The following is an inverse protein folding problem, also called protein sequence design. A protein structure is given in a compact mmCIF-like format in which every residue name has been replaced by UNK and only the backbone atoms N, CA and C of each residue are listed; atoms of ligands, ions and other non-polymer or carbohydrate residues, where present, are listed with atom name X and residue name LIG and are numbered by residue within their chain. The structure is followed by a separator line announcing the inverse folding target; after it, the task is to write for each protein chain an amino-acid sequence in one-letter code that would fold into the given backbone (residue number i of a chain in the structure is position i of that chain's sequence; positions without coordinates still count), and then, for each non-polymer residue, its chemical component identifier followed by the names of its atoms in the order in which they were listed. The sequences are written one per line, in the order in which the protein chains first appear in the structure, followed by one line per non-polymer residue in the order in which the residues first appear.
data_IF_253090847276
#
_entry.id   IF_253090847276
#
_cell.length_a   1.000
_cell.length_b   1.000
_cell.length_c   1.000
_cell.angle_alpha   90.00
_cell.angle_beta   90.00
_cell.angle_gamma   90.00
#
_symmetry.space_group_name_H-M   'P 1'
#
loop_
_entity.id
_entity.type
_entity.pdbx_description
1 polymer ?
#
# COMPACT_ATOMS: atom_id res chain seq x y z
N UNK A 1 1.97 28.74 -19.21
CA UNK A 1 1.77 28.60 -20.07
C UNK A 1 0.72 27.61 -20.00
N UNK A 2 -0.22 27.45 -20.94
CA UNK A 2 -1.66 26.57 -21.01
C UNK A 2 -0.91 25.46 -21.91
N UNK A 3 -1.44 24.38 -21.62
CA UNK A 3 -1.26 23.07 -22.22
C UNK A 3 -1.74 23.11 -24.15
N UNK A 4 -3.21 23.58 -24.11
CA UNK A 4 -3.15 23.79 -25.75
C UNK A 4 -2.84 24.98 -26.28
N UNK A 5 -2.37 25.80 -25.96
CA UNK A 5 -1.77 26.82 -26.45
C UNK A 5 0.10 26.55 -26.89
N UNK A 6 0.57 25.57 -26.44
CA UNK A 6 1.86 25.12 -26.19
C UNK A 6 1.54 24.06 -27.56
N UNK A 7 0.03 23.47 -27.95
CA UNK A 7 0.25 22.24 -28.57
C UNK A 7 -0.12 23.67 -30.24
N UNK A 8 -0.91 24.58 -29.73
CA UNK A 8 -1.25 25.48 -31.24
C UNK A 8 0.04 25.43 -31.71
N UNK A 9 1.54 26.17 -31.09
CA UNK A 9 2.33 26.71 -31.09
C UNK A 9 3.42 26.02 -31.92
N UNK A 10 2.90 24.27 -31.31
CA UNK A 10 4.03 23.45 -32.29
C UNK A 10 3.08 23.03 -33.24
N UNK A 11 2.28 23.00 -33.53
CA UNK A 11 1.32 22.91 -34.41
C UNK A 11 1.42 23.63 -35.67
N UNK A 12 1.56 24.85 -35.35
CA UNK A 12 1.87 26.14 -36.44
C UNK A 12 3.05 26.34 -36.63
N UNK A 13 4.01 26.03 -36.30
CA UNK A 13 5.80 26.09 -36.13
C UNK A 13 6.08 25.21 -37.36
N UNK A 14 7.00 25.86 -38.41
CA UNK A 14 7.48 25.31 -39.39
C UNK A 14 9.21 24.84 -39.11
N UNK A 15 9.76 24.51 -37.72
CA UNK A 15 10.86 24.34 -37.16
C UNK A 15 11.03 22.38 -37.27
N UNK A 16 12.03 22.04 -38.41
CA UNK A 16 12.17 20.51 -37.87
C UNK A 16 12.14 19.68 -37.02
N UNK A 17 11.90 20.44 -35.84
CA UNK A 17 11.56 19.09 -34.51
C UNK A 17 10.15 19.21 -34.49
N UNK A 18 9.49 20.43 -34.86
CA UNK A 18 8.05 20.90 -34.39
C UNK A 18 7.36 19.40 -35.69
N UNK A 19 7.84 19.51 -36.70
CA UNK A 19 7.31 19.06 -38.08
C UNK A 19 7.29 17.21 -37.69
N UNK A 20 8.42 17.25 -36.84
CA UNK A 20 8.83 15.83 -36.30
C UNK A 20 7.49 15.26 -35.22
N UNK A 21 7.53 16.59 -34.67
CA UNK A 21 6.27 16.06 -33.44
C UNK A 21 4.43 16.14 -34.05
N UNK A 22 4.56 17.06 -35.02
CA UNK A 22 3.25 17.04 -35.42
C UNK A 22 3.12 15.81 -36.54
N UNK A 23 4.30 14.83 -36.87
CA UNK A 23 4.18 13.67 -37.64
C UNK A 23 3.87 12.77 -36.52
N UNK A 24 4.34 12.42 -35.67
CA UNK A 24 4.49 11.47 -34.41
C UNK A 24 3.21 11.10 -33.89
N UNK A 25 2.62 12.64 -33.56
CA UNK A 25 0.78 12.77 -33.29
C UNK A 25 0.19 12.33 -34.13
N UNK A 26 0.14 12.85 -35.20
CA UNK A 26 -0.94 12.52 -36.54
C UNK A 26 -0.46 10.94 -37.26
N UNK A 27 0.17 10.58 -36.76
CA UNK A 27 0.35 9.47 -37.23
C UNK A 27 0.47 8.01 -36.56
N UNK A 28 0.85 8.01 -35.47
CA UNK A 28 1.03 7.37 -33.87
C UNK A 28 0.33 7.59 -33.15
N UNK A 29 0.17 8.85 -32.43
CA UNK A 29 -0.46 8.56 -31.25
C UNK A 29 -2.56 8.72 -31.42
N UNK A 30 -2.50 10.18 -31.98
CA UNK A 30 -4.16 10.29 -32.39
C UNK A 30 -4.73 8.49 -33.05
N UNK A 31 -3.94 8.04 -33.92
CA UNK A 31 -4.29 6.67 -34.79
C UNK A 31 -4.65 5.98 -33.83
N UNK A 32 -3.67 5.51 -32.64
CA UNK A 32 -3.44 4.66 -31.49
C UNK A 32 -4.53 4.90 -30.66
N UNK A 33 -5.18 6.21 -30.02
CA UNK A 33 -5.49 6.24 -29.67
C UNK A 33 -7.64 6.29 -29.77
N UNK A 34 -7.42 6.34 -30.91
CA UNK A 34 -8.70 5.87 -31.92
C UNK A 34 -9.18 4.84 -32.04
N UNK A 35 -8.38 3.86 -31.95
CA UNK A 35 -8.31 2.39 -31.90
C UNK A 35 -8.45 2.05 -30.63
N UNK A 36 -7.80 2.17 -29.82
CA UNK A 36 -7.79 1.19 -28.37
C UNK A 36 -8.10 2.28 -27.37
N UNK A 37 -8.43 3.33 -27.69
CA UNK A 37 -8.90 4.42 -26.37
C UNK A 37 -7.83 4.89 -25.50
N UNK A 38 -6.54 4.18 -26.20
CA UNK A 38 -5.39 5.10 -24.66
C UNK A 38 -4.34 5.23 -26.19
N UNK A 39 -3.15 6.03 -25.43
CA UNK A 39 -1.67 5.79 -26.28
C UNK A 39 -0.92 5.14 -24.95
N UNK A 40 -0.54 4.12 -25.28
CA UNK A 40 0.52 3.23 -24.69
C UNK A 40 1.62 2.83 -25.12
N UNK A 41 2.82 2.92 -24.87
CA UNK A 41 4.27 2.73 -25.11
C UNK A 41 4.41 1.08 -25.42
N UNK A 42 3.79 0.64 -24.36
CA UNK A 42 3.88 -0.75 -23.56
C UNK A 42 2.39 -1.72 -24.36
N UNK A 43 1.49 -1.36 -25.43
CA UNK A 43 1.00 -2.31 -25.56
C UNK A 43 1.73 -3.76 -26.54
N UNK A 44 1.61 -4.95 -26.39
CA UNK A 44 2.33 -5.76 -26.94
C UNK A 44 1.44 -5.65 -28.31
N UNK A 45 2.90 -5.47 -29.39
CA UNK A 45 1.73 -5.55 -30.53
C UNK A 45 1.52 -7.55 -31.43
N UNK A 46 2.24 -8.20 -30.38
CA UNK A 46 2.25 -9.57 -30.74
C UNK A 46 1.34 -10.29 -30.14
N UNK A 47 0.33 -11.02 -30.29
CA UNK A 47 0.46 -12.42 -29.40
C UNK A 47 1.44 -13.01 -28.20
N UNK A 48 2.79 -13.50 -28.95
CA UNK A 48 3.81 -13.55 -28.68
C UNK A 48 4.46 -12.91 -27.88
N UNK A 49 4.29 -11.49 -27.60
CA UNK A 49 4.60 -10.68 -26.72
C UNK A 49 4.28 -10.00 -25.69
N UNK A 50 2.30 -10.31 -26.53
CA UNK A 50 1.46 -10.28 -25.03
C UNK A 50 1.91 -11.65 -23.69
N UNK A 51 1.97 -12.61 -24.41
CA UNK A 51 2.26 -13.62 -23.69
C UNK A 51 3.58 -13.88 -23.02
N UNK A 52 4.72 -13.12 -23.48
CA UNK A 52 5.96 -12.55 -22.61
C UNK A 52 6.05 -12.17 -21.23
N UNK A 53 5.02 -10.65 -22.01
CA UNK A 53 5.05 -9.80 -20.52
C UNK A 53 3.75 -10.57 -19.81
N UNK A 54 3.19 -11.26 -20.16
CA UNK A 54 2.04 -11.62 -19.41
C UNK A 54 3.32 -13.09 -18.32
N UNK A 55 3.88 -13.45 -19.09
CA UNK A 55 4.66 -14.16 -18.36
C UNK A 55 5.52 -13.41 -16.88
N UNK A 56 6.33 -12.98 -17.50
CA UNK A 56 7.20 -11.86 -16.90
C UNK A 56 6.50 -11.20 -15.51
N UNK A 57 5.45 -10.84 -15.64
CA UNK A 57 4.21 -10.15 -14.56
C UNK A 57 3.91 -11.25 -13.61
N UNK A 58 3.63 -12.45 -13.91
CA UNK A 58 3.57 -13.49 -13.56
C UNK A 58 4.03 -14.28 -12.81
N UNK A 59 5.62 -14.12 -13.34
CA UNK A 59 6.91 -14.42 -12.30
C UNK A 59 7.33 -13.10 -11.29
N UNK A 60 6.77 -12.14 -11.79
CA UNK A 60 7.10 -10.88 -10.66
C UNK A 60 6.05 -11.17 -9.36
N UNK A 61 4.71 -11.17 -9.50
CA UNK A 61 3.52 -11.79 -8.86
C UNK A 61 3.85 -13.36 -7.98
N UNK A 62 4.45 -14.20 -8.48
CA UNK A 62 4.86 -15.43 -8.08
C UNK A 62 6.39 -15.16 -7.16
N UNK A 63 6.69 -14.11 -7.57
CA UNK A 63 8.07 -13.65 -6.49
C UNK A 63 7.64 -13.07 -5.36
N UNK A 64 6.36 -12.14 -5.48
CA UNK A 64 6.37 -11.75 -4.24
C UNK A 64 5.10 -12.43 -3.54
N UNK A 65 4.25 -13.82 -3.82
CA UNK A 65 3.74 -14.80 -3.60
C UNK A 65 4.41 -15.44 -2.17
N UNK A 66 5.60 -15.86 -2.14
CA UNK A 66 6.17 -16.46 -0.96
C UNK A 66 5.99 -14.90 0.09
N UNK A 67 6.63 -13.82 -0.03
CA UNK A 67 5.99 -12.90 0.79
C UNK A 67 4.83 -12.52 1.28
N UNK A 68 4.32 -12.87 0.50
CA UNK A 68 2.81 -12.66 1.75
C UNK A 68 2.22 -14.51 1.49
N UNK A 69 2.64 -15.11 1.36
CA UNK A 69 2.29 -16.32 2.19
C UNK A 69 2.77 -16.67 3.11
N UNK A 70 4.46 -16.09 3.57
CA UNK A 70 4.72 -16.43 4.88
C UNK A 70 4.29 -15.53 5.83
N UNK A 71 3.27 -14.54 4.99
CA UNK A 71 2.55 -13.59 5.73
C UNK A 71 0.64 -14.32 6.42
N UNK A 72 0.34 -14.77 5.60
CA UNK A 72 -1.16 -15.64 5.52
C UNK A 72 -0.64 -17.19 6.73
N UNK A 73 0.60 -17.62 6.57
CA UNK A 73 0.87 -18.63 6.56
C UNK A 73 0.49 -18.84 8.39
N UNK A 74 1.09 -17.62 8.81
CA UNK A 74 0.97 -17.39 10.01
C UNK A 74 -0.50 -16.80 10.32
N UNK A 75 -1.33 -16.76 9.65
CA UNK A 75 -3.32 -15.62 9.89
C UNK A 75 -3.90 -16.71 9.43
N UNK A 76 -3.82 -17.89 9.81
CA UNK A 76 -4.25 -19.64 9.49
C UNK A 76 -5.29 -19.84 10.99
N UNK A 77 -4.51 -19.26 11.98
CA UNK A 77 -5.42 -19.58 13.32
C UNK A 77 -6.03 -18.60 13.49
N UNK A 78 -7.10 -18.38 14.68
CA UNK A 78 -7.62 -17.27 14.96
C UNK A 78 -6.53 -16.47 16.18
N UNK A 79 -6.05 -15.80 15.30
CA UNK A 79 -4.90 -15.44 15.67
C UNK A 79 -4.52 -13.49 15.93
N UNK A 80 -5.18 -12.97 17.11
CA UNK A 80 -4.95 -11.64 16.95
C UNK A 80 -3.77 -11.46 18.18
N UNK A 81 -2.67 -10.86 17.66
CA UNK A 81 -1.64 -10.89 18.39
C UNK A 81 -1.32 -9.93 19.32
N UNK A 82 -0.26 -9.92 20.37
CA UNK A 82 -0.43 -9.24 21.41
C UNK A 82 0.66 -7.71 20.64
N UNK A 83 -0.02 -6.76 20.99
CA UNK A 83 0.58 -5.47 20.17
C UNK A 83 2.42 -5.48 20.60
N UNK A 84 2.94 -5.68 21.42
CA UNK A 84 4.41 -5.82 21.69
C UNK A 84 5.12 -6.80 20.94
N UNK A 85 4.74 -8.09 20.30
CA UNK A 85 4.72 -8.66 19.71
C UNK A 85 5.09 -8.32 18.07
N UNK A 86 3.79 -7.92 17.64
CA UNK A 86 3.96 -7.09 16.52
C UNK A 86 5.15 -6.07 15.98
N UNK A 87 4.93 -5.08 17.24
CA UNK A 87 6.47 -4.39 17.22
C UNK A 87 7.83 -4.50 17.44
N UNK A 88 8.28 -6.13 17.75
CA UNK A 88 9.26 -6.94 17.48
C UNK A 88 9.16 -7.08 16.18
N UNK A 89 8.24 -7.97 15.66
CA UNK A 89 8.31 -8.37 14.24
C UNK A 89 8.56 -7.33 13.38
N UNK A 90 8.23 -6.32 13.37
CA UNK A 90 8.24 -4.65 12.48
C UNK A 90 9.29 -4.48 12.79
N UNK A 91 9.99 -5.11 13.40
CA UNK A 91 11.76 -4.33 14.09
C UNK A 91 11.57 -2.81 14.64
N UNK A 92 10.45 -2.42 15.37
CA UNK A 92 10.25 -1.58 16.43
C UNK A 92 10.16 -1.72 17.55
N UNK A 93 11.05 -0.93 18.41
CA UNK A 93 11.06 -1.07 20.03
C UNK A 93 9.81 -0.71 20.81
N UNK A 94 8.99 -1.35 21.62
CA UNK A 94 7.94 -1.28 21.84
C UNK A 94 7.35 0.17 22.38
N UNK A 95 8.07 0.58 23.48
CA UNK A 95 7.77 1.97 23.91
C UNK A 95 7.96 2.98 22.72
N UNK A 96 8.41 2.84 21.81
CA UNK A 96 8.64 3.81 20.59
C UNK A 96 7.29 3.65 19.77
N UNK A 97 6.85 2.18 19.36
CA UNK A 97 6.25 1.94 18.37
C UNK A 97 4.72 1.94 19.25
N UNK A 98 4.34 1.93 20.78
CA UNK A 98 2.95 2.56 21.22
C UNK A 98 3.50 4.34 21.20
N UNK A 99 4.52 4.63 21.62
CA UNK A 99 4.29 6.28 21.01
C UNK A 99 3.72 6.56 19.95
N UNK A 100 4.26 6.35 18.52
CA UNK A 100 3.67 6.26 17.37
C UNK A 100 2.29 6.76 16.93
N UNK A 101 1.92 5.17 17.82
CA UNK A 101 0.42 4.87 17.05
C UNK A 101 -0.40 5.61 18.08
N UNK A 102 -0.27 6.39 19.30
CA UNK A 102 -0.70 7.37 20.33
C UNK A 102 -0.36 8.88 19.52
N UNK A 103 0.24 9.38 19.01
CA UNK A 103 1.06 10.69 18.35
C UNK A 103 -0.02 10.68 16.82
N UNK A 104 -0.13 8.85 16.62
CA UNK A 104 -1.01 8.90 15.08
C UNK A 104 -2.64 8.78 15.36
N UNK A 105 -2.87 9.01 16.46
CA UNK A 105 -4.63 9.09 17.01
C UNK A 105 -4.93 7.57 17.09
N UNK A 106 -3.91 6.44 16.49
CA UNK A 106 -4.63 5.18 16.61
C UNK A 106 -5.10 4.78 18.03
N UNK A 107 -4.14 4.67 19.01
CA UNK A 107 -4.30 4.24 20.21
C UNK A 107 -4.32 5.36 21.57
N UNK A 108 -5.38 5.11 22.22
CA UNK A 108 -5.43 6.39 23.34
C UNK A 108 -4.21 6.19 24.36
N UNK A 109 -4.46 7.26 25.53
CA UNK A 109 -3.41 7.59 26.13
C UNK A 109 -2.91 6.12 27.31
N UNK A 110 -4.34 5.48 27.48
CA UNK A 110 -4.39 3.69 28.19
C UNK A 110 -3.71 2.64 26.95
N UNK A 111 -3.08 2.68 25.76
CA UNK A 111 -3.24 2.03 24.38
C UNK A 111 -3.96 1.08 24.29
N UNK A 112 -5.43 1.82 24.38
CA UNK A 112 -6.63 1.00 24.55
C UNK A 112 -6.58 2.03 22.81
N UNK A 113 -7.36 1.11 21.42
CA UNK A 113 -7.59 1.86 20.20
C UNK A 113 -8.41 2.37 20.12
N UNK A 114 -9.02 3.60 19.49
CA UNK A 114 -10.09 4.23 19.05
C UNK A 114 -11.21 3.52 18.51
N UNK A 115 -12.52 3.38 18.48
CA UNK A 115 -13.48 3.12 18.34
C UNK A 115 -13.78 2.72 16.99
N UNK A 116 -12.89 3.84 15.59
CA UNK A 116 -12.95 3.22 14.52
C UNK A 116 -12.61 2.50 14.17
N UNK A 117 -11.11 2.22 14.96
CA UNK A 117 -10.10 1.12 14.13
C UNK A 117 -10.55 -0.03 14.71
N UNK A 118 -11.74 -0.50 15.81
CA UNK A 118 -12.08 -1.56 16.56
C UNK A 118 -13.65 -1.95 15.09
N UNK A 119 -14.08 -0.79 14.52
CA UNK A 119 -15.11 -1.15 13.99
C UNK A 119 -14.21 -1.66 12.52
N UNK A 120 -13.30 -1.16 12.50
CA UNK A 120 -12.47 -1.67 11.10
C UNK A 120 -12.10 -2.78 10.98
N UNK A 121 -12.22 -3.31 12.16
CA UNK A 121 -11.43 -4.82 12.37
C UNK A 121 -10.08 -5.02 12.29
N UNK A 122 -9.08 -4.08 12.68
CA UNK A 122 -7.56 -3.96 13.03
C UNK A 122 -7.62 -4.23 13.86
N UNK A 123 -8.28 -3.84 15.16
CA UNK A 123 -8.04 -4.36 16.66
C UNK A 123 -8.91 -5.31 17.65
N UNK A 124 -8.57 -5.49 18.73
CA UNK A 124 -9.57 -6.31 19.46
C UNK A 124 -8.90 -6.34 20.39
N UNK A 125 -9.74 -5.68 21.67
CA UNK A 125 -9.58 -5.48 23.18
C UNK A 125 -10.12 -6.47 23.93
N UNK A 126 -9.27 -7.45 24.65
CA UNK A 126 -9.66 -8.19 25.84
C UNK A 126 -9.38 -7.52 27.46
N UNK A 127 -9.95 -8.25 27.95
CA UNK A 127 -9.25 -8.05 29.54
C UNK A 127 -8.85 -8.99 29.82
N UNK A 128 -7.94 -8.74 30.33
CA UNK A 128 -6.84 -9.68 31.46
C UNK A 128 -7.00 -9.58 32.63
N UNK A 129 -7.43 -10.49 33.70
CA UNK A 129 -7.03 -10.82 34.94
C UNK A 129 -5.65 -10.38 35.32
N UNK A 130 -5.45 -9.87 35.72
CA UNK A 130 -4.25 -9.21 36.61
C UNK A 130 -4.49 -9.51 38.52
N UNK A 131 -4.00 -10.87 39.01
CA UNK A 131 -4.28 -10.67 40.55
C UNK A 131 -2.90 -9.90 41.10
N UNK A 132 -3.12 -8.92 41.96
CA UNK A 132 -2.36 -8.52 42.99
C UNK A 132 -2.81 -8.22 44.58
N UNK A 133 -1.92 -9.92 45.02
CA UNK A 133 -2.27 -10.16 46.21
C UNK A 133 -3.74 -10.62 46.63
N UNK A 134 -4.39 -10.13 46.82
CA UNK A 134 -6.04 -10.30 47.68
C UNK A 134 -6.82 -10.32 46.85
N UNK A 135 -6.69 -9.20 45.89
CA UNK A 135 -7.51 -8.72 44.86
C UNK A 135 -7.34 -8.58 43.23
N UNK A 136 -8.53 -9.15 42.38
CA UNK A 136 -7.98 -9.46 41.21
C UNK A 136 -9.11 -8.34 40.21
N UNK A 137 -7.68 -7.50 39.56
CA UNK A 137 -8.15 -6.03 38.69
C UNK A 137 -7.66 -6.95 37.15
N UNK A 138 -9.05 -6.47 36.40
CA UNK A 138 -9.14 -6.69 34.76
C UNK A 138 -8.31 -5.63 34.05
N UNK A 139 -7.69 -5.89 33.17
CA UNK A 139 -6.96 -4.75 32.66
C UNK A 139 -6.99 -4.94 31.24
N UNK A 140 -7.66 -4.11 30.40
CA UNK A 140 -8.20 -4.03 28.82
C UNK A 140 -6.53 -4.04 28.47
N UNK A 141 -6.46 -5.05 27.30
CA UNK A 141 -5.07 -5.59 26.36
C UNK A 141 -5.87 -5.63 25.45
N UNK A 142 -5.07 -5.18 24.34
CA UNK A 142 -5.00 -5.00 23.04
C UNK A 142 -4.01 -5.55 21.92
N UNK A 143 -5.05 -6.48 21.31
CA UNK A 143 -4.47 -7.30 20.05
C UNK A 143 -4.56 -6.95 18.83
N UNK A 144 -3.98 -7.09 17.82
CA UNK A 144 -3.61 -6.92 16.76
C UNK A 144 -4.44 -8.05 15.80
N UNK A 145 -5.10 -7.36 14.70
CA UNK A 145 -5.99 -8.81 13.76
C UNK A 145 -4.61 -9.04 12.77
N UNK A 146 -4.78 -9.59 12.05
CA UNK A 146 -4.28 -9.87 10.18
C UNK A 146 -4.32 -8.87 9.93
N UNK A 147 -5.34 -8.03 9.55
CA UNK A 147 -5.81 -6.99 8.81
C UNK A 147 -4.98 -5.32 9.41
N UNK A 148 -5.07 -6.29 11.01
CA UNK A 148 -4.51 -4.65 11.64
C UNK A 148 -3.16 -4.53 11.49
N UNK A 149 -2.25 -5.62 11.36
CA UNK A 149 -0.60 -5.53 11.14
C UNK A 149 -0.23 -5.09 9.47
N UNK A 150 -1.21 -5.79 8.33
CA UNK A 150 -1.24 -4.83 7.35
C UNK A 150 -1.53 -3.37 7.32
N UNK A 151 -2.58 -3.14 8.14
CA UNK A 151 -2.36 -1.72 7.92
C UNK A 151 -0.93 -0.80 8.74
N UNK A 152 -0.81 -1.44 9.79
CA UNK A 152 0.28 -1.03 10.89
C UNK A 152 1.98 -1.13 9.30
N UNK A 153 2.06 -1.72 9.02
CA UNK A 153 3.00 -2.38 8.06
C UNK A 153 2.82 -0.98 6.95
N UNK A 154 1.90 -0.81 6.27
CA UNK A 154 1.51 -0.04 4.93
C UNK A 154 2.24 1.44 5.77
N UNK A 155 0.98 1.80 6.56
CA UNK A 155 1.25 3.36 7.49
C UNK A 155 2.93 3.27 8.03
N UNK A 156 3.71 2.78 8.26
CA UNK A 156 5.00 3.00 8.38
C UNK A 156 5.60 3.20 7.33
N UNK A 157 5.75 2.28 6.31
CA UNK A 157 6.44 2.04 5.12
C UNK A 157 6.26 3.78 4.59
N UNK A 158 4.88 4.04 4.46
CA UNK A 158 4.39 5.06 3.82
C UNK A 158 4.67 6.51 4.93
N UNK A 159 5.12 6.43 6.03
CA UNK A 159 5.94 7.12 6.58
C UNK A 159 7.41 7.27 6.22
N UNK A 160 7.98 5.96 6.59
CA UNK A 160 9.70 5.85 6.16
C UNK A 160 9.80 6.44 5.15
N UNK A 161 8.97 6.91 4.08
CA UNK A 161 9.39 7.31 2.51
C UNK A 161 9.34 8.76 2.60
N UNK A 162 8.67 9.53 3.60
CA UNK A 162 8.75 11.06 4.19
C UNK A 162 9.73 11.51 4.50
N UNK A 163 10.33 10.59 5.37
CA UNK A 163 11.80 10.87 6.20
C UNK A 163 12.64 10.51 5.35
#
# INVERSE_FOLDING_TARGET
MNEPGLYSLIMSSRKPEARAFKRWITHDVIPQIRKTGSYSTQVPQTFSEALRLAADLQEEIEKAKPKIESFDRFISGKNYQKMGDVAKILGYGRNNFFKLLREMKILMRDNTPYQEFINRGYFVVKEKPIQMGSHVINKPQTYVTAKGIHYIDKLLKERSIIV
#
